data_IF_201560989076
#
_entry.id   IF_201560989076
#
_cell.length_a   1.000
_cell.length_b   1.000
_cell.length_c   1.000
_cell.angle_alpha   90.00
_cell.angle_beta   90.00
_cell.angle_gamma   90.00
#
_symmetry.space_group_name_H-M   'P 1'
#
loop_
_entity.id
_entity.type
_entity.pdbx_description
1 polymer ?
#
# COMPACT_ATOMS: atom_id res chain seq x y z
N UNK A 1 8.95 11.33 7.96
CA UNK A 1 8.32 10.29 7.40
C UNK A 1 9.02 10.47 6.06
N UNK A 2 9.11 8.55 5.61
CA UNK A 2 9.73 8.58 4.07
C UNK A 2 8.77 7.95 3.62
N UNK A 3 8.18 8.11 2.56
CA UNK A 3 7.20 6.93 1.51
C UNK A 3 7.09 6.92 0.17
N UNK A 4 7.49 6.20 -0.49
CA UNK A 4 7.49 5.88 -2.09
C UNK A 4 6.13 5.40 -2.22
N UNK A 5 5.13 5.14 -3.40
CA UNK A 5 4.37 4.54 -3.92
C UNK A 5 3.15 5.39 -4.72
N UNK A 6 1.56 4.58 -4.59
CA UNK A 6 0.55 5.33 -4.44
C UNK A 6 0.26 6.15 -3.81
N UNK A 7 -1.25 6.39 -4.58
CA UNK A 7 -1.72 7.39 -2.92
C UNK A 7 -2.01 6.18 -1.39
N UNK A 8 -2.08 5.10 -2.14
CA UNK A 8 -2.38 4.01 -0.73
C UNK A 8 -1.57 4.14 -0.04
N UNK A 9 -0.01 4.26 -0.55
CA UNK A 9 1.20 4.38 0.30
C UNK A 9 1.32 5.35 0.73
N UNK A 10 0.96 6.96 0.64
CA UNK A 10 1.24 8.08 1.02
C UNK A 10 -0.23 8.55 2.17
N UNK A 11 -1.30 7.94 1.96
CA UNK A 11 -2.02 8.47 2.58
C UNK A 11 -2.49 8.12 3.99
N UNK A 12 -2.07 6.65 4.61
CA UNK A 12 -1.37 6.33 5.57
C UNK A 12 -0.83 6.76 6.64
N UNK A 13 0.99 7.44 5.94
CA UNK A 13 1.62 8.06 6.67
C UNK A 13 1.56 9.35 6.69
N UNK A 14 0.22 10.34 5.62
CA UNK A 14 0.07 11.71 5.92
C UNK A 14 -0.66 11.55 7.33
N UNK A 15 -1.72 10.37 7.37
CA UNK A 15 -2.32 10.72 9.06
C UNK A 15 -1.52 10.03 9.92
N UNK A 16 -1.29 9.24 9.76
CA UNK A 16 0.43 9.33 11.14
C UNK A 16 1.32 10.42 11.15
N UNK A 17 1.45 11.52 9.99
CA UNK A 17 2.25 12.91 10.00
C UNK A 17 1.42 13.64 10.94
N UNK A 18 -0.36 13.55 10.57
CA UNK A 18 -1.10 14.51 11.40
C UNK A 18 -1.47 14.18 12.92
N UNK A 19 -1.28 12.73 12.88
CA UNK A 19 -1.59 12.51 14.25
C UNK A 19 -0.34 12.68 15.01
N UNK A 20 0.65 12.59 14.60
CA UNK A 20 1.48 13.46 15.64
C UNK A 20 2.57 14.53 15.35
N UNK A 21 1.90 15.28 15.20
CA UNK A 21 1.45 16.81 15.03
C UNK A 21 0.58 17.44 16.20
N UNK A 22 -0.45 16.66 16.36
CA UNK A 22 -1.78 16.57 17.20
C UNK A 22 -1.09 15.92 18.81
N UNK A 23 0.25 15.14 18.58
CA UNK A 23 1.12 14.91 19.93
C UNK A 23 2.06 15.69 20.19
N UNK A 24 2.34 17.33 19.57
CA UNK A 24 3.60 17.84 19.68
C UNK A 24 4.72 17.83 19.35
N UNK A 25 4.34 16.97 18.34
CA UNK A 25 6.16 16.65 17.25
C UNK A 25 5.79 17.78 15.58
N UNK A 26 6.96 18.02 15.46
CA UNK A 26 6.91 19.04 14.39
C UNK A 26 6.96 17.38 13.19
N UNK A 27 6.56 17.53 12.17
CA UNK A 27 6.40 16.05 10.89
C UNK A 27 7.27 16.73 9.68
N UNK A 28 7.66 15.96 8.90
CA UNK A 28 8.00 16.28 7.55
C UNK A 28 7.63 14.87 7.34
N UNK A 29 6.87 14.98 5.74
CA UNK A 29 6.81 13.81 5.00
C UNK A 29 7.36 13.96 3.27
N UNK A 30 8.19 13.37 3.37
CA UNK A 30 8.95 13.17 1.98
C UNK A 30 7.92 12.20 1.05
N UNK A 31 7.49 12.23 -0.11
CA UNK A 31 7.05 11.67 -0.48
C UNK A 31 6.72 12.29 -2.49
N UNK A 32 6.66 11.35 -3.27
CA UNK A 32 6.81 12.20 -4.53
C UNK A 32 5.81 13.26 -4.90
N UNK A 33 6.53 14.27 -6.17
CA UNK A 33 5.67 15.34 -6.20
C UNK A 33 4.74 15.61 -6.02
N UNK A 34 3.88 14.95 -7.02
CA UNK A 34 2.42 14.80 -7.31
C UNK A 34 1.52 14.61 -6.25
N UNK A 35 2.03 14.54 -5.05
CA UNK A 35 1.81 14.20 -3.60
C UNK A 35 1.41 15.87 -2.91
N UNK A 36 2.26 16.18 -3.39
CA UNK A 36 2.66 17.81 -2.63
C UNK A 36 0.89 18.74 -2.81
N UNK A 37 0.04 18.84 -3.25
CA UNK A 37 -0.97 19.36 -2.73
C UNK A 37 -1.86 19.05 -1.97
N UNK A 38 -1.81 17.80 -1.78
CA UNK A 38 -2.78 16.92 -1.22
C UNK A 38 -1.47 16.84 0.35
N UNK A 39 -0.48 16.75 0.67
CA UNK A 39 -0.04 16.54 1.89
C UNK A 39 0.19 18.36 2.22
N UNK A 40 0.29 18.95 1.83
CA UNK A 40 1.09 20.47 1.92
C UNK A 40 -1.16 20.94 2.71
N UNK A 41 -1.64 20.91 2.04
CA UNK A 41 -3.15 21.23 1.87
C UNK A 41 -3.69 20.65 3.37
N UNK A 42 -2.70 19.62 3.81
CA UNK A 42 -3.28 19.40 5.58
C UNK A 42 -2.33 19.77 6.68
N UNK A 43 -1.87 20.71 5.91
CA UNK A 43 -0.92 21.36 7.32
C UNK A 43 0.47 20.89 7.49
N UNK A 44 0.95 19.28 6.78
CA UNK A 44 2.29 18.81 6.81
C UNK A 44 3.33 19.40 5.98
N UNK A 45 4.04 19.50 6.51
CA UNK A 45 5.70 19.65 5.81
C UNK A 45 5.72 19.05 4.67
N UNK A 46 6.10 19.24 3.48
CA UNK A 46 6.06 18.08 2.32
C UNK A 46 7.75 18.66 2.09
N UNK A 47 9.09 17.22 1.58
CA UNK A 47 9.34 17.35 1.18
C UNK A 47 9.69 16.17 0.00
N UNK A 48 10.05 16.87 -1.22
CA UNK A 48 10.08 16.15 -2.76
C UNK A 48 11.06 14.96 -2.65
N UNK A 49 10.61 13.78 -2.76
CA UNK A 49 11.54 12.50 -2.75
C UNK A 49 11.74 12.59 -4.39
N UNK A 50 11.19 13.31 -5.40
CA UNK A 50 11.53 13.07 -6.67
C UNK A 50 10.22 13.03 -7.47
N UNK A 51 10.44 13.06 -8.78
CA UNK A 51 9.18 12.46 -9.51
C UNK A 51 8.04 11.63 -9.77
N UNK A 52 6.99 12.04 -10.05
CA UNK A 52 5.58 10.68 -10.03
C UNK A 52 6.18 9.71 -10.46
N UNK A 53 5.71 8.58 -9.39
CA UNK A 53 6.01 7.26 -9.39
C UNK A 53 4.67 6.55 -10.83
N UNK A 54 3.52 7.42 -10.58
CA UNK A 54 2.84 7.17 -11.56
C UNK A 54 3.30 7.75 -13.22
N UNK A 55 3.50 8.49 -13.32
CA UNK A 55 3.80 9.03 -14.56
C UNK A 55 4.95 8.41 -14.93
N UNK A 56 6.45 7.42 -14.43
CA UNK A 56 6.86 6.30 -14.67
C UNK A 56 6.21 5.30 -14.82
N UNK A 57 4.94 4.86 -14.40
CA UNK A 57 4.50 3.35 -14.62
C UNK A 57 3.63 3.61 -15.91
N UNK A 58 3.30 4.89 -16.36
CA UNK A 58 2.43 4.99 -17.45
C UNK A 58 3.35 5.05 -19.00
N UNK A 59 4.55 5.61 -18.69
CA UNK A 59 5.53 5.65 -19.84
C UNK A 59 5.01 3.98 -20.45
N UNK A 60 5.00 4.24 -22.01
CA UNK A 60 5.00 3.26 -23.18
C UNK A 60 5.67 2.01 -22.93
N UNK A 61 6.71 2.05 -22.36
CA UNK A 61 7.93 1.14 -22.25
C UNK A 61 7.76 0.15 -20.89
N UNK A 62 6.62 0.85 -20.12
CA UNK A 62 6.53 -0.06 -18.99
C UNK A 62 5.44 -0.67 -18.78
N UNK A 63 4.42 -0.57 -20.24
CA UNK A 63 2.93 -1.22 -20.72
C UNK A 63 3.02 -2.27 -21.34
N UNK A 64 4.88 -1.99 -21.95
CA UNK A 64 4.95 -2.86 -23.38
C UNK A 64 6.29 -3.79 -22.71
N UNK A 65 6.91 -3.53 -21.32
CA UNK A 65 7.29 -4.64 -21.11
C UNK A 65 6.66 -5.45 -20.01
N UNK A 66 5.53 -5.39 -19.76
CA UNK A 66 4.54 -6.08 -18.51
C UNK A 66 3.46 -6.82 -19.81
N UNK A 67 3.44 -6.77 -21.49
CA UNK A 67 3.08 -7.10 -22.37
C UNK A 67 3.79 -7.88 -22.88
N UNK A 68 5.06 -8.02 -23.16
CA UNK A 68 6.30 -8.39 -24.10
C UNK A 68 7.15 -8.89 -23.81
N UNK A 69 7.78 -10.25 -22.89
CA UNK A 69 8.44 -11.30 -22.71
C UNK A 69 9.29 -10.32 -21.66
N UNK A 70 9.02 -10.21 -20.49
CA UNK A 70 9.52 -9.90 -19.36
C UNK A 70 10.76 -9.48 -19.14
N UNK A 71 11.54 -10.75 -19.82
CA UNK A 71 13.35 -10.80 -19.54
C UNK A 71 14.06 -10.27 -20.55
N UNK A 72 12.96 -9.46 -21.70
CA UNK A 72 13.99 -8.57 -22.22
C UNK A 72 13.99 -7.16 -21.57
N UNK A 73 13.03 -6.79 -20.92
CA UNK A 73 13.28 -5.22 -20.60
C UNK A 73 13.66 -5.53 -18.84
N UNK A 74 13.72 -6.64 -18.39
CA UNK A 74 13.73 -6.40 -17.00
C UNK A 74 15.38 -5.79 -16.54
N UNK A 75 16.47 -5.45 -17.37
CA UNK A 75 16.76 -4.82 -17.14
C UNK A 75 16.57 -3.07 -17.17
N UNK A 76 16.94 -2.81 -18.21
CA UNK A 76 16.21 -1.49 -17.89
C UNK A 76 15.25 -0.71 -17.20
N UNK A 77 14.17 -1.34 -16.55
CA UNK A 77 13.46 -1.41 -15.82
C UNK A 77 14.03 -1.84 -14.19
N UNK A 78 15.06 -2.45 -14.27
CA UNK A 78 15.67 -2.18 -13.13
C UNK A 78 16.76 -0.94 -13.01
N UNK A 79 17.35 -0.41 -13.77
CA UNK A 79 18.25 0.44 -14.05
C UNK A 79 17.32 2.16 -13.83
N UNK A 80 16.08 1.73 -14.50
CA UNK A 80 15.54 2.83 -13.70
C UNK A 80 14.76 3.32 -12.43
N UNK A 81 14.49 1.57 -11.97
CA UNK A 81 14.12 1.92 -10.98
C UNK A 81 15.07 2.33 -9.59
N UNK A 82 16.41 1.77 -9.93
CA UNK A 82 17.33 2.52 -9.04
C UNK A 82 17.50 3.50 -9.26
N UNK A 83 17.43 4.34 -10.35
CA UNK A 83 17.57 5.91 -10.28
C UNK A 83 16.01 6.71 -10.00
N UNK A 84 15.21 6.29 -9.45
CA UNK A 84 14.37 6.61 -8.64
C UNK A 84 14.54 6.45 -7.19
N UNK A 85 15.33 4.96 -6.99
CA UNK A 85 15.61 4.85 -5.40
C UNK A 85 16.72 5.91 -5.10
N UNK A 86 17.98 6.22 -5.99
CA UNK A 86 19.25 7.28 -6.03
C UNK A 86 18.60 8.56 -5.38
N UNK A 87 17.62 9.04 -6.57
CA UNK A 87 17.01 10.48 -6.01
C UNK A 87 16.41 10.57 -5.08
N UNK A 88 15.66 9.62 -4.62
CA UNK A 88 14.71 9.58 -3.29
C UNK A 88 15.45 9.51 -2.17
N UNK A 89 16.41 8.80 -2.22
CA UNK A 89 17.53 8.49 -1.07
C UNK A 89 18.72 10.01 -0.96
N UNK A 90 18.80 10.32 -1.99
CA UNK A 90 19.33 12.02 -1.53
C UNK A 90 18.37 13.16 -1.04
N UNK A 91 17.57 13.39 -1.85
CA UNK A 91 16.73 14.10 -0.84
C UNK A 91 16.27 13.90 0.25
N UNK A 92 15.66 12.17 0.55
CA UNK A 92 15.62 11.85 1.90
C UNK A 92 17.03 12.71 3.11
N UNK A 93 17.97 12.66 2.60
CA UNK A 93 19.19 12.59 3.60
C UNK A 93 19.32 14.03 3.62
N UNK A 94 18.71 14.82 2.78
CA UNK A 94 18.97 16.72 2.87
C UNK A 94 17.92 16.58 3.56
N UNK A 95 16.68 15.71 3.95
CA UNK A 95 15.42 16.45 4.56
C UNK A 95 15.45 15.82 5.94
N UNK A 96 16.28 14.74 6.27
CA UNK A 96 16.38 13.94 7.66
C UNK A 96 17.27 14.74 8.48
N UNK A 97 18.03 15.89 7.83
CA UNK A 97 19.43 16.36 8.57
C UNK A 97 18.35 17.26 9.45
N UNK A 98 18.87 17.10 11.35
CA UNK A 98 18.55 17.69 12.40
C UNK A 98 16.84 16.78 12.58
N UNK A 99 16.76 15.57 11.88
CA UNK A 99 15.21 15.29 12.62
C UNK A 99 16.05 14.43 13.84
N UNK A 100 14.83 13.88 14.26
CA UNK A 100 15.78 13.12 15.47
C UNK A 100 14.78 11.48 15.15
N UNK A 101 14.11 11.09 14.68
CA UNK A 101 13.81 10.08 14.05
C UNK A 101 13.33 10.01 12.75
N UNK A 102 13.31 8.55 11.82
CA UNK A 102 12.86 8.69 10.61
C UNK A 102 12.10 7.42 10.49
N UNK A 103 11.24 7.25 10.04
CA UNK A 103 9.56 6.41 10.00
C UNK A 103 9.79 6.07 7.98
N UNK A 104 9.74 4.96 7.98
CA UNK A 104 10.25 4.57 6.85
C UNK A 104 9.23 3.14 6.20
N UNK A 105 8.90 2.73 5.09
CA UNK A 105 8.53 1.67 4.50
C UNK A 105 9.59 0.76 3.84
N UNK A 106 9.31 -0.24 3.21
CA UNK A 106 9.80 -1.30 2.59
C UNK A 106 10.16 -0.42 1.24
N UNK A 107 9.55 0.62 0.18
CA UNK A 107 10.57 1.28 -0.88
C UNK A 107 11.60 1.97 0.06
N UNK A 108 11.32 2.44 0.98
CA UNK A 108 12.41 3.22 1.43
C UNK A 108 13.44 2.83 2.41
N UNK A 109 13.76 1.61 2.42
CA UNK A 109 14.43 0.81 3.65
C UNK A 109 16.28 1.50 3.23
N UNK A 110 16.36 2.75 2.23
CA UNK A 110 17.78 3.33 2.58
C UNK A 110 17.34 4.40 3.44
N UNK A 111 16.49 4.50 4.05
CA UNK A 111 16.29 5.16 5.66
C UNK A 111 17.01 4.76 6.48
N UNK A 112 16.98 3.25 6.53
CA UNK A 112 18.01 2.56 7.65
C UNK A 112 19.60 3.08 7.25
N UNK A 113 20.32 3.66 6.28
CA UNK A 113 20.97 3.88 6.13
C UNK A 113 21.16 5.52 6.61
N UNK A 114 20.34 6.05 6.30
CA UNK A 114 20.20 7.30 6.66
C UNK A 114 19.70 7.53 7.85
N UNK A 115 19.38 7.02 8.79
CA UNK A 115 19.08 6.41 10.44
C UNK A 115 20.89 6.00 11.00
N UNK A 116 21.42 5.48 10.70
CA UNK A 116 22.61 5.15 10.67
C UNK A 116 23.77 5.64 10.89
N UNK A 117 24.08 6.47 9.71
CA UNK A 117 24.63 7.97 9.47
C UNK A 117 24.43 8.88 10.83
N UNK A 118 23.26 9.42 10.66
CA UNK A 118 22.47 10.54 11.88
C UNK A 118 22.53 9.99 12.98
N UNK A 119 22.75 8.67 13.61
CA UNK A 119 22.73 8.48 14.76
C UNK A 119 21.11 8.88 15.17
N UNK A 120 20.17 8.27 14.55
CA UNK A 120 18.87 8.61 14.83
C UNK A 120 18.36 6.93 14.64
N UNK A 121 16.55 6.89 15.35
CA UNK A 121 16.31 5.93 15.69
C UNK A 121 15.62 5.78 14.34
N UNK A 122 15.57 4.39 13.52
CA UNK A 122 14.57 4.04 12.16
C UNK A 122 13.16 2.93 13.15
N UNK A 123 12.59 3.54 12.58
CA UNK A 123 10.98 2.78 12.66
C UNK A 123 10.65 2.33 11.13
N UNK A 124 10.24 1.21 11.05
CA UNK A 124 9.82 0.22 10.16
C UNK A 124 8.72 0.60 9.76
N UNK A 125 7.54 -0.09 8.85
CA UNK A 125 6.55 0.48 8.89
C UNK A 125 5.43 -0.16 7.26
N UNK A 126 4.60 -1.19 7.30
CA UNK A 126 4.21 -1.62 6.10
C UNK A 126 2.74 -1.68 6.62
N UNK A 127 1.79 -1.65 4.93
CA UNK A 127 0.84 -1.43 4.63
C UNK A 127 0.56 -3.06 4.61
N UNK A 128 1.49 -4.07 4.67
CA UNK A 128 0.81 -5.47 4.52
C UNK A 128 2.04 -6.58 5.24
N UNK A 129 1.12 -7.88 5.51
CA UNK A 129 2.25 -8.69 6.36
C UNK A 129 3.54 -8.56 5.50
N UNK A 130 5.03 -8.06 5.78
CA UNK A 130 5.95 -8.63 5.23
C UNK A 130 7.08 -9.39 6.44
N UNK A 131 6.80 -9.68 7.31
CA UNK A 131 8.27 -10.48 8.27
C UNK A 131 7.49 -11.59 8.38
N UNK A 132 8.73 -13.07 7.95
CA UNK A 132 8.37 -13.78 7.67
C UNK A 132 8.00 -14.76 8.91
N UNK A 133 6.88 -15.77 8.34
CA UNK A 133 5.99 -16.64 9.00
C UNK A 133 5.97 -17.80 8.29
N UNK A 134 5.43 -18.91 9.14
CA UNK A 134 5.26 -20.26 8.42
C UNK A 134 3.77 -20.18 9.02
N UNK A 135 2.84 -19.34 8.83
CA UNK A 135 0.90 -19.42 9.08
C UNK A 135 0.85 -18.73 7.20
N UNK A 136 1.13 -18.45 6.48
CA UNK A 136 1.07 -17.89 5.14
C UNK A 136 2.75 -17.51 4.01
N UNK A 137 2.49 -18.01 3.11
CA UNK A 137 3.75 -17.25 2.38
C UNK A 137 3.69 -15.77 1.77
N UNK A 138 4.97 -15.08 1.50
CA UNK A 138 4.97 -14.16 1.40
C UNK A 138 3.98 -13.32 0.54
N UNK A 139 3.25 -12.45 0.74
CA UNK A 139 1.94 -11.42 0.61
C UNK A 139 2.40 -11.14 -1.03
N UNK A 140 3.27 -10.62 -1.54
CA UNK A 140 3.76 -10.16 -2.58
C UNK A 140 3.85 -11.22 -3.72
N UNK A 141 4.24 -12.76 -3.23
CA UNK A 141 4.13 -13.49 -4.49
C UNK A 141 3.14 -14.37 -4.00
N UNK A 142 1.98 -13.97 -3.50
CA UNK A 142 0.76 -14.64 -2.68
C UNK A 142 0.21 -15.12 -4.27
N UNK A 143 -0.07 -16.52 -4.12
CA UNK A 143 -0.90 -17.40 -5.30
C UNK A 143 -1.90 -18.28 -5.01
N UNK A 144 -2.50 -17.61 -3.78
CA UNK A 144 -4.19 -17.97 -3.27
C UNK A 144 -3.92 -19.19 -2.46
N UNK A 145 -2.80 -19.68 -2.25
CA UNK A 145 -3.06 -21.17 -1.48
C UNK A 145 -1.96 -21.13 -0.48
N UNK A 146 -2.36 -21.99 0.95
CA UNK A 146 -1.28 -22.01 1.82
C UNK A 146 -0.37 -23.14 1.17
N UNK A 147 1.02 -22.95 1.46
CA UNK A 147 2.11 -23.90 1.01
C UNK A 147 2.72 -24.42 1.84
N UNK A 148 1.89 -24.52 3.12
CA UNK A 148 2.69 -25.21 4.39
C UNK A 148 3.59 -24.23 5.11
N UNK A 149 3.96 -25.08 6.38
CA UNK A 149 5.09 -24.10 7.32
C UNK A 149 6.46 -23.54 6.99
N UNK A 150 6.80 -24.85 5.67
CA UNK A 150 8.10 -24.77 5.36
C UNK A 150 8.15 -23.78 3.86
N UNK A 151 7.87 -24.60 3.24
CA UNK A 151 7.40 -23.48 2.16
C UNK A 151 6.66 -21.97 2.15
N UNK A 152 6.20 -21.88 3.04
CA UNK A 152 5.63 -20.23 3.39
C UNK A 152 6.82 -19.49 3.89
N UNK A 153 7.53 -20.25 4.62
CA UNK A 153 8.95 -19.74 5.04
C UNK A 153 10.15 -19.38 4.21
N UNK A 154 9.94 -20.50 3.41
CA UNK A 154 11.11 -20.87 2.38
C UNK A 154 10.64 -19.15 0.83
N UNK A 155 9.48 -18.87 0.77
CA UNK A 155 8.68 -17.98 0.18
C UNK A 155 9.66 -16.25 0.58
N UNK A 156 9.79 -16.62 1.79
CA UNK A 156 10.04 -15.28 2.34
C UNK A 156 11.90 -14.94 1.97
N UNK A 157 12.61 -16.01 1.82
CA UNK A 157 14.41 -16.23 1.74
C UNK A 157 13.81 -15.36 0.17
N UNK A 158 13.02 -15.40 -0.85
CA UNK A 158 13.08 -14.82 -1.96
C UNK A 158 13.37 -13.50 -2.01
N UNK A 159 12.59 -12.67 -1.02
CA UNK A 159 12.44 -11.40 -0.98
C UNK A 159 13.60 -10.87 -0.54
N UNK A 160 14.57 -11.88 0.39
CA UNK A 160 16.12 -11.80 0.88
C UNK A 160 16.57 -11.69 -0.25
N UNK A 161 16.82 -12.30 -1.19
CA UNK A 161 17.60 -12.14 -2.16
C UNK A 161 17.64 -11.41 -3.04
N UNK A 162 16.51 -10.83 -3.13
CA UNK A 162 15.77 -9.78 -4.14
C UNK A 162 16.58 -8.24 -3.63
N UNK A 163 16.28 -8.19 -2.04
CA UNK A 163 16.99 -7.24 -1.23
C UNK A 163 18.18 -7.35 -1.27
N UNK A 164 19.23 -8.24 -1.38
CA UNK A 164 20.57 -8.04 -1.34
C UNK A 164 20.91 -7.41 -2.99
N UNK A 165 19.82 -7.50 -3.67
CA UNK A 165 20.57 -7.33 -5.68
C UNK A 165 19.96 -5.55 -5.17
N UNK A 166 19.30 -5.30 -4.55
CA UNK A 166 19.01 -3.44 -4.27
C UNK A 166 20.02 -3.02 -3.20
N UNK A 167 21.23 -3.58 -2.30
CA UNK A 167 21.65 -2.99 -1.98
C UNK A 167 22.86 -2.80 -2.31
N UNK A 168 23.24 -3.27 -3.89
CA UNK A 168 24.51 -2.67 -4.36
C UNK A 168 24.61 -1.38 -4.80
N UNK A 169 23.40 -0.89 -5.33
CA UNK A 169 23.32 0.70 -5.67
C UNK A 169 23.46 1.62 -4.22
N UNK A 170 22.76 1.31 -2.89
CA UNK A 170 22.95 1.87 -1.56
C UNK A 170 23.92 1.76 -1.51
N UNK A 171 24.92 1.36 -1.63
CA UNK A 171 26.51 0.79 -0.48
C UNK A 171 27.13 2.24 -1.79
N UNK A 172 26.79 2.31 -2.61
CA UNK A 172 27.31 3.51 -3.62
C UNK A 172 27.41 5.00 -2.45
N UNK A 173 25.68 5.01 -2.27
CA UNK A 173 25.40 5.90 -1.37
C UNK A 173 25.67 5.91 -0.11
N UNK A 174 25.67 4.92 0.44
CA UNK A 174 26.49 4.59 1.88
C UNK A 174 28.17 5.22 2.42
N UNK A 175 28.78 5.06 0.92
CA UNK A 175 30.33 5.49 0.99
C UNK A 175 30.14 7.44 0.77
N UNK A 176 29.81 7.58 -0.39
CA UNK A 176 29.83 8.75 -1.21
C UNK A 176 29.02 9.69 -0.22
N UNK A 177 27.58 9.53 -0.07
CA UNK A 177 26.66 10.77 0.86
C UNK A 177 26.64 10.54 2.26
N UNK A 178 27.08 9.48 3.02
CA UNK A 178 26.78 9.44 4.35
C UNK A 178 28.30 8.87 5.18
N UNK A 179 29.49 8.75 4.69
CA UNK A 179 30.26 8.23 5.06
C UNK A 179 30.32 7.05 5.45
N UNK A 180 29.62 6.10 5.41
CA UNK A 180 29.39 4.63 6.02
C UNK A 180 30.08 3.38 4.66
N UNK A 181 30.17 2.49 5.67
CA UNK A 181 30.89 1.76 4.92
C UNK A 181 29.93 0.14 4.31
N UNK A 182 30.66 -0.39 3.25
CA UNK A 182 29.44 -0.79 2.35
C UNK A 182 28.99 -1.83 3.28
N UNK A 183 27.58 -2.50 2.71
CA UNK A 183 26.94 -3.67 3.66
C UNK A 183 26.50 -4.76 2.39
N UNK A 184 27.03 -5.63 3.19
CA UNK A 184 26.77 -6.65 2.05
C UNK A 184 25.84 -7.29 1.90
N UNK A 185 25.39 -7.68 3.36
CA UNK A 185 23.77 -8.14 3.71
C UNK A 185 23.16 -7.65 5.04
N UNK A 186 21.86 -7.38 4.72
CA UNK A 186 20.98 -6.77 5.92
C UNK A 186 19.52 -7.23 5.12
N UNK A 187 18.73 -7.85 6.21
CA UNK A 187 17.53 -7.48 6.26
C UNK A 187 16.66 -6.32 6.09
N UNK A 188 15.19 -5.82 5.61
CA UNK A 188 14.38 -5.28 5.73
C UNK A 188 13.97 -4.56 6.68
N UNK A 189 14.41 -5.66 7.74
CA UNK A 189 13.58 -5.72 9.41
C UNK A 189 14.84 -5.16 10.19
N UNK A 190 15.70 -5.56 9.73
CA UNK A 190 16.86 -5.15 11.12
C UNK A 190 17.98 -4.21 10.64
N UNK A 191 18.56 -3.15 11.45
CA UNK A 191 19.41 -2.63 11.21
C UNK A 191 20.69 -2.56 10.84
N UNK A 192 21.82 -2.38 11.06
CA UNK A 192 23.17 -2.74 10.08
C UNK A 192 23.93 -4.06 11.41
N UNK A 193 23.45 -3.56 12.43
CA UNK A 193 24.25 -4.62 13.41
C UNK A 193 23.76 -5.74 12.85
N UNK A 194 21.84 -5.91 12.38
CA UNK A 194 21.50 -7.29 12.57
C UNK A 194 20.66 -7.39 13.82
N UNK A 195 20.50 -6.39 14.67
CA UNK A 195 19.34 -6.04 15.37
C UNK A 195 17.75 -5.51 14.63
N UNK A 196 16.62 -6.49 15.60
CA UNK A 196 15.31 -6.30 14.99
C UNK A 196 15.10 -4.75 14.58
N UNK A 197 14.94 -3.76 13.61
CA UNK A 197 14.14 -3.11 13.95
C UNK A 197 12.41 -3.21 14.58
N UNK A 198 12.06 -2.11 15.25
CA UNK A 198 10.35 -1.91 15.61
C UNK A 198 10.08 -1.79 14.17
N UNK A 199 9.00 -2.92 14.05
CA UNK A 199 7.68 -2.38 12.49
C UNK A 199 6.82 -2.47 12.65
N UNK A 200 5.90 -1.45 12.32
CA UNK A 200 4.61 -1.17 12.62
C UNK A 200 3.66 -1.37 11.42
N UNK A 201 2.80 -2.59 11.55
CA UNK A 201 1.70 -2.49 10.40
C UNK A 201 0.49 -1.75 10.46
N UNK A 202 0.43 -1.17 9.79
CA UNK A 202 -1.02 -0.27 9.74
C UNK A 202 -1.96 -1.06 9.25
N UNK A 203 -2.64 -2.16 9.23
CA UNK A 203 -3.59 -2.92 9.55
C UNK A 203 -4.19 -3.61 10.82
N UNK A 204 -5.41 -3.67 10.73
CA UNK A 204 -6.17 -4.40 11.94
C UNK A 204 -6.11 -5.82 11.88
N UNK A 205 -5.33 -6.43 13.05
CA UNK A 205 -5.75 -7.68 13.41
C UNK A 205 -6.99 -8.40 13.28
N UNK A 206 -8.02 -7.51 13.25
CA UNK A 206 -9.51 -8.39 12.95
C UNK A 206 -9.72 -8.55 11.17
N UNK A 207 -8.74 -8.24 10.62
CA UNK A 207 -8.67 -8.10 9.23
C UNK A 207 -7.45 -9.53 8.70
N UNK A 208 -6.23 -8.94 9.64
CA UNK A 208 -5.04 -10.36 9.43
C UNK A 208 -4.50 -10.16 10.83
N UNK A 209 -4.57 -11.67 11.46
CA UNK A 209 -4.47 -11.46 12.90
C UNK A 209 -2.62 -11.60 12.57
N UNK A 210 -2.15 -10.85 13.63
CA UNK A 210 -0.66 -11.35 13.77
C UNK A 210 -0.21 -12.30 13.62
N UNK A 211 0.55 -13.17 13.15
CA UNK A 211 1.35 -14.03 12.94
C UNK A 211 1.76 -14.95 14.28
N UNK A 212 1.55 -15.85 14.67
CA UNK A 212 2.53 -16.44 16.53
C UNK A 212 3.76 -16.00 16.70
N UNK A 213 4.36 -16.51 15.17
CA UNK A 213 5.94 -16.83 14.96
C UNK A 213 6.64 -15.51 14.73
N UNK A 214 6.14 -14.23 14.70
CA UNK A 214 6.56 -13.11 14.28
C UNK A 214 7.46 -12.66 15.50
N UNK A 215 8.46 -12.08 15.39
CA UNK A 215 9.03 -11.50 16.10
C UNK A 215 8.58 -10.20 17.04
N UNK A 216 8.83 -10.01 18.74
CA UNK A 216 8.50 -8.97 19.35
C UNK A 216 8.37 -7.53 18.99
N UNK A 217 8.99 -7.37 18.41
CA UNK A 217 9.23 -5.86 17.34
C UNK A 217 8.53 -6.00 16.52
N UNK A 218 7.35 -7.02 15.77
CA UNK A 218 6.35 -6.56 14.61
C UNK A 218 5.21 -6.59 15.05
N UNK A 219 5.02 -5.33 15.15
CA UNK A 219 3.33 -4.76 15.92
C UNK A 219 2.02 -4.70 15.18
N UNK A 220 1.00 -5.08 14.87
CA UNK A 220 0.31 -4.54 14.26
C UNK A 220 -0.70 -3.31 15.30
N UNK A 221 -0.71 -2.68 14.62
CA UNK A 221 -1.25 -1.03 15.24
C UNK A 221 -2.47 -0.91 14.99
N UNK A 222 -3.62 -1.14 14.01
CA UNK A 222 -4.14 -1.10 13.33
C UNK A 222 -4.25 -0.17 12.41
N UNK A 223 -5.56 0.59 11.51
CA UNK A 223 -5.30 1.33 9.99
C UNK A 223 -5.07 2.16 10.50
N UNK A 224 -4.15 2.80 9.97
CA UNK A 224 -4.19 4.56 10.07
C UNK A 224 -4.67 5.46 9.16
N UNK A 225 -5.83 5.56 9.31
CA UNK A 225 -7.06 6.61 8.19
C UNK A 225 -6.80 7.99 8.29
N UNK A 226 -6.77 7.85 6.86
CA UNK A 226 -6.71 9.80 6.58
C UNK A 226 -8.05 10.37 6.65
N UNK A 227 -8.56 11.29 7.97
CA UNK A 227 -9.80 11.69 7.90
C UNK A 227 -9.90 12.43 6.93
N UNK A 228 -11.16 12.10 5.71
CA UNK A 228 -11.35 13.67 5.20
C UNK A 228 -12.15 14.71 5.29
N UNK A 229 -11.49 15.41 5.38
CA UNK A 229 -12.03 16.81 6.02
C UNK A 229 -12.40 17.65 5.03
N UNK A 230 -12.51 16.70 3.83
CA UNK A 230 -13.65 17.36 2.35
C UNK A 230 -14.73 17.58 2.10
N UNK A 231 -15.41 18.73 2.02
CA UNK A 231 -16.86 19.37 2.01
C UNK A 231 -17.18 18.34 0.48
N UNK A 232 -16.29 16.44 0.24
CA UNK A 232 -17.35 16.33 -0.67
C UNK A 232 -18.64 15.08 -0.50
N UNK A 233 -19.62 16.22 -1.58
CA UNK A 233 -20.74 15.89 -1.75
C UNK A 233 -21.60 15.12 -3.14
N UNK A 234 -22.56 14.17 -2.97
CA UNK A 234 -23.10 13.48 -4.14
C UNK A 234 -23.26 14.82 -5.24
N UNK A 235 -22.82 14.76 -6.17
CA UNK A 235 -23.25 15.54 -7.37
C UNK A 235 -24.53 15.44 -7.37
N UNK A 236 -25.59 16.64 -8.38
CA UNK A 236 -26.83 16.48 -8.29
C UNK A 236 -27.19 15.26 -9.27
N UNK A 237 -26.09 14.80 -10.18
CA UNK A 237 -27.05 14.02 -11.31
C UNK A 237 -26.12 12.65 -10.15
N UNK A 238 -25.49 12.64 -9.40
CA UNK A 238 -25.52 10.95 -8.77
C UNK A 238 -26.48 11.38 -7.80
N UNK A 239 -27.05 12.05 -7.15
CA UNK A 239 -28.21 12.40 -6.36
C UNK A 239 -29.51 11.93 -6.90
N UNK A 240 -29.68 12.18 -8.33
CA UNK A 240 -30.32 11.81 -9.28
C UNK A 240 -30.14 10.51 -9.50
N UNK A 241 -29.20 10.06 -9.77
CA UNK A 241 -28.86 8.13 -9.94
C UNK A 241 -29.36 7.56 -8.64
N UNK A 242 -29.15 8.15 -7.93
CA UNK A 242 -29.00 7.56 -6.20
C UNK A 242 -30.64 7.06 -6.06
N UNK A 243 -31.63 8.27 -5.96
CA UNK A 243 -33.18 8.46 -5.97
C UNK A 243 -33.89 7.64 -7.36
N UNK A 244 -33.25 7.11 -8.61
CA UNK A 244 -33.79 6.40 -9.29
C UNK A 244 -33.79 4.62 -9.30
N UNK A 245 -33.45 3.95 -7.61
CA UNK A 245 -33.78 2.71 -7.39
C UNK A 245 -32.30 2.13 -6.60
N UNK A 246 -32.25 0.95 -6.50
CA UNK A 246 -31.91 0.30 -5.36
C UNK A 246 -30.60 1.02 -5.04
N UNK A 247 -29.78 0.89 -3.71
CA UNK A 247 -28.01 1.33 -3.75
C UNK A 247 -27.62 0.69 -4.92
N UNK A 248 -26.44 1.22 -5.55
CA UNK A 248 -25.68 1.13 -6.20
C UNK A 248 -24.72 -0.20 -6.06
N UNK A 249 -24.04 -0.65 -6.57
CA UNK A 249 -22.73 -1.51 -6.20
C UNK A 249 -21.36 -0.88 -6.87
N UNK A 250 -20.15 -0.52 -6.25
CA UNK A 250 -19.21 0.10 -6.51
C UNK A 250 -18.19 -0.85 -7.52
N UNK A 251 -17.76 0.03 -8.35
CA UNK A 251 -16.48 -1.10 -8.86
C UNK A 251 -16.02 -0.36 -9.65
N UNK A 252 -14.01 -0.80 -9.22
CA UNK A 252 -12.94 -0.10 -9.20
C UNK A 252 -11.65 -0.85 -9.50
N UNK A 253 -11.39 -1.22 -10.68
CA UNK A 253 -10.31 -1.84 -11.08
C UNK A 253 -8.69 -1.44 -10.39
N UNK A 254 -8.85 -0.18 -9.87
CA UNK A 254 -7.45 0.71 -9.44
C UNK A 254 -6.78 1.17 -10.66
N UNK A 255 -5.49 1.95 -10.90
CA UNK A 255 -4.74 2.55 -11.84
C UNK A 255 -3.83 1.68 -12.58
N UNK A 256 -3.96 0.76 -12.65
CA UNK A 256 -3.37 -0.51 -13.41
C UNK A 256 -4.17 -0.34 -15.09
N UNK A 257 -3.32 0.12 -15.84
CA UNK A 257 -4.18 0.17 -17.43
C UNK A 257 -4.10 -0.96 -18.03
N UNK A 258 -4.90 -1.82 -17.50
CA UNK A 258 -4.22 -3.29 -17.99
C UNK A 258 -6.06 -3.82 -18.68
N UNK A 259 -5.95 -3.75 -20.14
CA UNK A 259 -6.66 -4.09 -20.99
C UNK A 259 -8.57 -3.36 -20.57
N UNK A 260 -8.29 -1.94 -20.84
CA UNK A 260 -9.06 -1.17 -20.30
C UNK A 260 -10.57 -1.46 -21.19
N UNK A 261 -10.40 -1.81 -22.56
CA UNK A 261 -11.63 -2.13 -23.00
C UNK A 261 -12.03 -3.31 -23.09
N UNK A 262 -10.97 -4.47 -23.08
CA UNK A 262 -12.06 -5.47 -22.28
C UNK A 262 -12.65 -5.95 -21.01
N UNK A 263 -11.83 -4.73 -20.12
CA UNK A 263 -12.18 -4.62 -18.70
C UNK A 263 -14.29 -3.79 -18.89
N UNK A 264 -13.97 -3.29 -19.62
CA UNK A 264 -15.51 -1.97 -19.78
C UNK A 264 -16.44 -2.96 -20.60
N UNK A 265 -16.09 -3.74 -21.66
CA UNK A 265 -17.23 -4.84 -21.97
C UNK A 265 -17.64 -5.65 -20.93
N UNK A 266 -16.76 -6.73 -20.07
CA UNK A 266 -17.13 -6.96 -19.04
C UNK A 266 -18.00 -6.76 -17.93
N UNK A 267 -17.86 -5.14 -17.67
CA UNK A 267 -18.47 -4.51 -16.55
C UNK A 267 -20.29 -4.17 -17.49
N UNK A 268 -20.20 -3.89 -18.27
CA UNK A 268 -20.94 -3.40 -18.94
C UNK A 268 -22.36 -5.23 -19.04
N UNK A 269 -21.54 -6.28 -19.39
CA UNK A 269 -22.15 -7.31 -19.92
C UNK A 269 -22.82 -7.73 -18.42
N UNK A 270 -21.74 -7.68 -17.70
CA UNK A 270 -22.20 -8.36 -16.02
C UNK A 270 -23.24 -7.52 -15.54
N UNK A 271 -23.66 -5.99 -15.56
CA UNK A 271 -24.01 -5.22 -15.30
C UNK A 271 -25.93 -5.50 -15.61
N UNK A 272 -25.57 -5.94 -17.15
CA UNK A 272 -26.84 -6.33 -17.59
C UNK A 272 -27.42 -7.42 -17.32
N UNK A 273 -26.77 -8.55 -17.14
CA UNK A 273 -26.43 -9.98 -16.62
C UNK A 273 -27.71 -9.76 -14.60
N UNK A 274 -26.63 -8.91 -14.32
CA UNK A 274 -27.22 -8.64 -12.92
C UNK A 274 -29.00 -8.22 -12.92
N UNK A 275 -28.79 -7.44 -13.90
CA UNK A 275 -30.13 -6.64 -13.77
C UNK A 275 -30.22 -5.44 -12.55
N UNK A 276 -29.12 -5.29 -11.73
CA UNK A 276 -28.87 -3.66 -10.94
C UNK A 276 -28.06 -2.97 -11.41
N UNK A 277 -27.94 -1.86 -10.41
CA UNK A 277 -26.75 -0.27 -10.99
C UNK A 277 -26.00 -0.79 -10.37
N UNK A 278 -24.76 0.02 -10.63
CA UNK A 278 -23.43 0.48 -10.25
C UNK A 278 -22.75 1.45 -10.62
N UNK A 279 -21.95 1.64 -9.83
CA UNK A 279 -20.94 2.88 -9.86
C UNK A 279 -19.55 2.66 -10.53
N UNK A 280 -18.91 3.15 -10.80
CA UNK A 280 -17.74 3.25 -11.79
C UNK A 280 -16.98 4.13 -11.27
N UNK A 281 -15.45 3.79 -11.18
CA UNK A 281 -14.36 5.13 -11.03
C UNK A 281 -13.55 5.07 -12.26
N UNK A 282 -14.11 6.66 -13.14
CA UNK A 282 -13.06 6.58 -14.33
C UNK A 282 -11.61 6.29 -13.93
N UNK A 283 -11.22 5.59 -13.36
CA UNK A 283 -9.61 5.24 -12.69
C UNK A 283 -8.87 4.84 -13.97
N UNK A 284 -7.65 5.10 -14.23
CA UNK A 284 -6.86 4.17 -14.97
C UNK A 284 -6.69 3.03 -14.92
N UNK A 285 -7.70 1.80 -14.75
CA UNK A 285 -8.12 0.78 -14.91
C UNK A 285 -9.24 0.44 -16.21
N UNK A 286 -9.25 1.62 -16.88
CA UNK A 286 -9.40 1.67 -18.12
C UNK A 286 -10.91 0.96 -18.22
N UNK A 287 -11.95 2.42 -17.66
CA UNK A 287 -12.82 1.90 -17.89
C UNK A 287 -13.75 2.93 -18.88
N UNK A 288 -13.73 3.10 -19.91
CA UNK A 288 -14.28 3.87 -21.00
C UNK A 288 -15.67 4.37 -20.55
N UNK A 289 -16.03 5.50 -20.70
CA UNK A 289 -17.44 6.57 -19.94
C UNK A 289 -18.14 6.50 -21.08
N UNK A 290 -17.34 6.66 -22.22
CA UNK A 290 -18.16 7.01 -23.66
C UNK A 290 -19.63 6.78 -23.89
N UNK A 291 -19.56 5.16 -23.90
CA UNK A 291 -20.75 4.11 -24.04
C UNK A 291 -21.46 3.41 -22.69
N UNK A 292 -21.80 4.15 -21.55
CA UNK A 292 -22.41 3.33 -20.37
C UNK A 292 -23.63 3.35 -20.53
N UNK A 293 -25.09 2.36 -20.25
CA UNK A 293 -25.89 2.24 -20.38
C UNK A 293 -26.23 3.42 -18.81
N UNK A 294 -27.37 3.41 -18.94
CA UNK A 294 -28.17 4.26 -17.81
C UNK A 294 -28.66 3.62 -16.42
N UNK A 295 -27.92 2.32 -16.19
CA UNK A 295 -28.05 1.43 -15.19
C UNK A 295 -26.34 1.78 -14.71
N UNK A 296 -25.29 2.29 -14.60
CA UNK A 296 -24.21 2.67 -14.63
C UNK A 296 -23.80 4.36 -14.39
N UNK A 297 -23.15 4.80 -13.17
CA UNK A 297 -22.90 6.13 -13.30
C UNK A 297 -21.08 6.20 -12.89
N UNK A 298 -20.33 6.96 -14.20
CA UNK A 298 -19.36 6.84 -13.70
C UNK A 298 -18.68 8.28 -13.45
N UNK A 299 -17.75 8.08 -12.38
CA UNK A 299 -16.92 9.48 -11.15
C UNK A 299 -15.41 9.10 -12.24
N UNK A 300 -15.46 10.27 -12.17
CA UNK A 300 -13.70 10.87 -12.45
C UNK A 300 -13.16 10.23 -11.27
N UNK A 301 -13.60 11.17 -10.02
CA UNK A 301 -12.63 10.92 -8.65
C UNK A 301 -13.53 11.23 -7.40
N UNK A 302 -13.44 10.41 -6.67
CA UNK A 302 -14.46 10.28 -5.17
C UNK A 302 -13.65 9.77 -4.20
N UNK A 303 -13.75 10.39 -2.66
CA UNK A 303 -12.86 9.83 -2.00
C UNK A 303 -13.65 8.48 -1.55
N UNK A 304 -13.67 7.67 -1.04
CA UNK A 304 -14.30 5.85 -0.91
C UNK A 304 -14.58 5.95 0.41
N UNK A 305 -14.28 6.83 1.64
CA UNK A 305 -14.38 6.81 2.88
C UNK A 305 -16.16 7.62 2.44
N UNK A 306 -16.45 8.82 1.41
CA UNK A 306 -17.38 9.23 1.68
C UNK A 306 -18.03 8.92 0.33
N UNK A 307 -17.90 7.97 -0.82
CA UNK A 307 -18.56 7.35 -1.80
C UNK A 307 -18.99 5.69 -1.25
N UNK A 308 -18.74 5.27 -1.03
CA UNK A 308 -19.11 4.01 -0.29
C UNK A 308 -20.24 3.82 0.92
N UNK A 309 -20.44 5.25 1.50
CA UNK A 309 -21.83 5.38 1.97
C UNK A 309 -23.07 4.71 1.07
N UNK A 310 -23.21 5.18 -0.18
CA UNK A 310 -24.02 4.73 -0.92
C UNK A 310 -23.90 4.31 -1.79
N UNK A 311 -23.40 2.91 -1.22
CA UNK A 311 -23.55 1.86 -2.16
C UNK A 311 -23.61 0.33 -1.64
N UNK A 312 -23.83 -0.31 -1.94
CA UNK A 312 -24.43 -1.48 -1.20
C UNK A 312 -23.69 -2.79 -1.06
N UNK A 313 -22.71 -2.72 -2.01
CA UNK A 313 -21.07 -3.90 -2.06
C UNK A 313 -20.06 -2.56 -2.89
N UNK A 314 -18.80 -3.02 -2.70
CA UNK A 314 -17.82 -3.19 -3.43
C UNK A 314 -16.84 -3.92 -4.43
N UNK A 315 -16.43 -3.85 -5.55
CA UNK A 315 -15.68 -4.82 -6.46
C UNK A 315 -14.12 -3.59 -6.54
N UNK A 316 -13.51 -4.44 -6.15
CA UNK A 316 -12.11 -3.62 -6.41
C UNK A 316 -10.91 -4.55 -6.35
N UNK A 317 -9.80 -3.85 -6.95
CA UNK A 317 -8.53 -4.68 -7.09
C UNK A 317 -8.10 -5.04 -5.83
N UNK A 318 -8.27 -4.96 -4.89
CA UNK A 318 -7.50 -5.75 -3.59
C UNK A 318 -6.54 -5.01 -3.12
N UNK A 319 -6.32 -3.48 -3.16
CA UNK A 319 -5.22 -2.69 -2.56
C UNK A 319 -5.82 -2.80 -1.07
N UNK A 320 -4.46 -2.50 -0.27
CA UNK A 320 -4.56 -2.85 1.26
C UNK A 320 -5.75 -1.37 1.69
N UNK A 321 -5.60 0.08 1.08
CA UNK A 321 -6.37 1.21 1.04
C UNK A 321 -7.89 0.74 1.02
N UNK A 322 -8.39 0.45 -0.17
CA UNK A 322 -9.15 0.38 -0.47
C UNK A 322 -10.05 -0.78 0.03
N UNK A 323 -9.63 -1.53 0.34
CA UNK A 323 -9.69 -2.84 1.25
C UNK A 323 -10.29 -2.21 2.45
N UNK A 324 -9.43 -1.73 2.97
CA UNK A 324 -9.98 -0.85 4.13
C UNK A 324 -11.39 -0.69 4.68
N UNK A 325 -10.87 0.93 3.26
CA UNK A 325 -12.20 1.33 2.92
C UNK A 325 -13.35 0.89 3.43
N UNK A 326 -13.59 -0.37 2.24
CA UNK A 326 -14.77 -0.97 1.78
C UNK A 326 -15.44 -1.46 3.33
N UNK A 327 -14.18 -2.19 4.21
CA UNK A 327 -14.39 -2.73 5.54
C UNK A 327 -14.81 -1.85 6.65
N UNK A 328 -14.30 -1.17 6.64
CA UNK A 328 -14.76 0.16 7.76
C UNK A 328 -16.13 0.75 7.50
N UNK A 329 -16.79 0.67 6.54
CA UNK A 329 -17.73 0.98 6.19
C UNK A 329 -18.73 -0.38 6.17
N UNK A 330 -18.31 -1.26 6.55
CA UNK A 330 -19.32 -2.33 6.54
C UNK A 330 -19.84 -3.07 5.58
N UNK A 331 -19.11 -2.62 4.09
CA UNK A 331 -19.34 -2.99 2.62
C UNK A 331 -18.97 -4.49 2.32
N UNK A 332 -19.37 -5.50 2.02
CA UNK A 332 -19.44 -6.61 1.47
C UNK A 332 -18.56 -6.44 0.14
N UNK A 333 -17.43 -7.21 -0.12
CA UNK A 333 -16.57 -6.74 -0.78
C UNK A 333 -16.37 -7.78 -1.63
N UNK A 334 -15.89 -7.76 -3.21
CA UNK A 334 -15.38 -8.82 -3.96
C UNK A 334 -14.37 -8.07 -4.51
N UNK A 335 -13.07 -9.05 -4.19
CA UNK A 335 -11.82 -8.70 -4.93
C UNK A 335 -11.45 -9.43 -6.09
N UNK A 336 -11.02 -8.03 -6.91
CA UNK A 336 -10.29 -9.01 -8.25
C UNK A 336 -9.15 -8.92 -8.70
N UNK A 337 -8.48 -9.70 -7.94
CA UNK A 337 -6.81 -9.10 -7.67
C UNK A 337 -5.93 -8.91 -9.25
N UNK A 338 -4.89 -8.22 -9.32
CA UNK A 338 -3.78 -8.09 -9.83
C UNK A 338 -2.50 -8.78 -10.02
N UNK A 339 -2.27 -8.02 -9.00
CA UNK A 339 -0.51 -8.63 -8.65
C UNK A 339 -0.38 -8.07 -7.45
N UNK A 340 0.83 -8.03 -6.52
CA UNK A 340 1.39 -8.12 -5.32
C UNK A 340 0.56 -8.40 -4.21
N UNK A 341 -0.32 -7.83 -3.29
CA UNK A 341 -0.20 -8.13 -1.96
C UNK A 341 -1.93 -8.30 -2.15
N UNK A 342 -2.43 -8.06 -3.72
CA UNK A 342 -3.98 -7.94 -3.61
C UNK A 342 -4.63 -9.41 -3.26
N UNK A 343 -3.89 -10.48 -3.91
CA UNK A 343 -4.19 -12.05 -3.75
C UNK A 343 -5.11 -12.05 -2.35
N UNK A 344 -3.51 -11.76 -1.04
CA UNK A 344 -3.98 -11.72 -0.23
C UNK A 344 -4.70 -11.19 0.46
N UNK A 345 -5.21 -9.22 0.42
CA UNK A 345 -6.01 -8.96 1.05
C UNK A 345 -7.44 -9.69 0.26
N UNK A 346 -7.69 -10.28 -0.93
CA UNK A 346 -8.88 -10.81 -1.39
C UNK A 346 -8.91 -12.45 -0.54
N UNK A 347 -8.11 -13.08 -0.43
CA UNK A 347 -8.51 -14.56 0.42
C UNK A 347 -8.77 -13.46 2.17
N UNK A 348 -8.35 -12.47 2.29
CA UNK A 348 -9.03 -12.52 3.82
C UNK A 348 -10.21 -11.96 3.64
N UNK A 349 -10.89 -11.26 3.00
CA UNK A 349 -12.12 -10.80 2.74
C UNK A 349 -13.19 -12.11 2.78
N UNK A 350 -12.37 -13.08 1.99
CA UNK A 350 -13.40 -14.08 1.83
C UNK A 350 -13.30 -14.94 3.14
N UNK A 351 -12.05 -15.50 3.72
CA UNK A 351 -12.13 -15.97 4.94
C UNK A 351 -13.11 -15.11 6.06
N UNK A 352 -12.83 -14.02 6.24
CA UNK A 352 -13.86 -12.96 6.88
C UNK A 352 -15.31 -13.58 6.70
N UNK A 353 -15.99 -13.62 5.75
CA UNK A 353 -17.14 -14.08 5.17
C UNK A 353 -17.65 -12.83 4.72
N UNK A 354 -16.96 -11.94 4.34
CA UNK A 354 -17.40 -10.09 4.15
C UNK A 354 -17.67 -10.11 2.68
N UNK A 355 -17.46 -11.56 1.44
CA UNK A 355 -17.95 -11.25 0.06
C UNK A 355 -17.12 -12.57 -0.73
N UNK A 356 -17.67 -13.11 -2.12
CA UNK A 356 -17.28 -14.22 -2.49
C UNK A 356 -15.38 -14.33 -2.76
N UNK A 357 -15.26 -15.55 -2.98
CA UNK A 357 -13.92 -15.54 -3.15
C UNK A 357 -13.80 -15.15 -4.24
N UNK A 358 -12.43 -14.44 -4.58
CA UNK A 358 -11.12 -13.28 -4.92
C UNK A 358 -11.42 -14.50 -6.56
N UNK A 359 -11.40 -13.59 -7.76
CA UNK A 359 -11.22 -13.77 -8.98
C UNK A 359 -10.37 -13.21 -9.45
N UNK A 360 -9.14 -13.53 -10.14
CA UNK A 360 -7.86 -13.05 -10.81
C UNK A 360 -8.60 -12.09 -12.11
N UNK A 361 -8.44 -11.05 -12.59
CA UNK A 361 -8.98 -10.15 -13.46
C UNK A 361 -8.63 -10.81 -15.02
N UNK A 362 -7.70 -11.41 -15.31
CA UNK A 362 -7.33 -12.13 -16.05
C UNK A 362 -7.95 -13.36 -16.48
N UNK A 363 -9.14 -14.22 -15.34
CA UNK A 363 -9.67 -15.04 -15.44
C UNK A 363 -11.56 -14.62 -15.33
N UNK A 364 -11.63 -13.22 -14.96
CA UNK A 364 -12.67 -12.36 -14.99
C UNK A 364 -13.39 -12.79 -16.19
N UNK A 365 -14.82 -12.91 -15.94
CA UNK A 365 -16.03 -13.10 -16.76
C UNK A 365 -17.22 -12.45 -16.60
N UNK A 366 -18.14 -11.77 -17.68
CA UNK A 366 -19.36 -11.24 -17.20
C UNK A 366 -20.19 -11.96 -16.24
N UNK A 367 -19.94 -13.46 -16.50
CA UNK A 367 -20.98 -14.31 -15.88
C UNK A 367 -20.35 -14.25 -14.44
N UNK A 368 -19.20 -14.00 -13.75
CA UNK A 368 -18.52 -14.48 -12.72
C UNK A 368 -18.49 -13.17 -11.90
N UNK A 369 -18.95 -12.20 -12.64
CA UNK A 369 -19.09 -10.83 -12.06
C UNK A 369 -20.27 -10.39 -11.97
N UNK A 370 -21.23 -10.59 -12.87
CA UNK A 370 -22.51 -10.71 -12.54
C UNK A 370 -23.16 -11.71 -10.78
N UNK A 371 -22.84 -12.87 -10.88
CA UNK A 371 -22.24 -13.69 -10.03
C UNK A 371 -22.36 -13.02 -8.96
N UNK A 372 -21.08 -12.36 -8.51
CA UNK A 372 -20.41 -11.81 -7.61
C UNK A 372 -21.34 -10.74 -6.88
N UNK A 373 -21.97 -9.54 -7.91
CA UNK A 373 -22.51 -8.21 -8.01
C UNK A 373 -23.95 -9.08 -7.47
N UNK A 374 -24.61 -10.05 -7.72
CA UNK A 374 -25.54 -10.82 -6.90
C UNK A 374 -26.17 -11.05 -5.53
N UNK A 375 -24.09 -11.62 -5.35
CA UNK A 375 -24.24 -11.70 -4.10
C UNK A 375 -23.99 -10.88 -2.87
N UNK A 376 -23.28 -10.02 -3.46
CA UNK A 376 -23.10 -8.07 -2.86
C UNK A 376 -23.97 -7.93 -2.44
N UNK A 377 -25.25 -8.17 -3.20
CA UNK A 377 -26.58 -7.27 -2.87
C UNK A 377 -27.24 -8.15 -2.21
N UNK A 378 -27.39 -9.28 -2.18
CA UNK A 378 -28.18 -10.40 -1.83
C UNK A 378 -28.19 -11.26 -0.34
N UNK A 379 -26.87 -11.05 -0.62
CA UNK A 379 -26.42 -12.11 0.77
C UNK A 379 -26.24 -11.63 1.98
N UNK A 380 -26.49 -11.67 2.53
CA UNK A 380 -26.71 -10.95 4.08
C UNK A 380 -26.19 -11.59 5.08
N UNK A 381 -25.59 -12.47 5.13
CA UNK A 381 -23.87 -13.00 5.92
C UNK A 381 -23.02 -12.14 5.76
N UNK A 382 -22.66 -11.86 4.31
CA UNK A 382 -21.85 -10.63 4.09
C UNK A 382 -21.87 -9.41 4.28
N UNK A 383 -22.91 -8.92 4.43
CA UNK A 383 -23.60 -7.70 5.16
C UNK A 383 -23.14 -7.68 6.35
N UNK A 384 -23.89 -8.98 7.41
CA UNK A 384 -23.91 -8.66 8.41
C UNK A 384 -22.63 -8.89 9.21
N UNK A 385 -21.09 -10.16 8.21
CA UNK A 385 -20.01 -9.82 8.78
C UNK A 385 -19.16 -8.53 8.31
N UNK A 386 -19.73 -8.04 7.28
CA UNK A 386 -18.99 -6.79 7.07
C UNK A 386 -18.97 -5.94 8.13
N UNK A 387 -20.04 -5.37 8.36
CA UNK A 387 -20.92 -4.82 9.70
C UNK A 387 -20.28 -5.30 10.52
N UNK A 388 -19.89 -6.29 11.58
CA UNK A 388 -19.63 -6.84 12.84
C UNK A 388 -17.84 -6.19 12.54
N UNK A 389 -17.15 -6.42 11.48
CA UNK A 389 -15.81 -6.17 11.43
C UNK A 389 -15.44 -4.34 11.02
N UNK A 390 -16.67 -3.83 10.58
CA UNK A 390 -16.88 -2.24 10.55
C UNK A 390 -16.37 -1.71 11.93
N UNK A 391 -17.77 -2.53 12.78
CA UNK A 391 -17.81 -1.94 14.36
C UNK A 391 -16.29 -1.90 15.00
N UNK A 392 -15.61 -3.08 14.68
CA UNK A 392 -14.04 -3.28 15.20
C UNK A 392 -12.95 -2.39 14.66
N UNK A 393 -13.17 -2.19 13.54
CA UNK A 393 -12.41 -1.62 12.86
C UNK A 393 -12.67 0.13 13.03
N UNK A 394 -13.73 0.74 13.33
CA UNK A 394 -13.97 1.90 13.70
C UNK A 394 -14.00 1.91 15.43
N UNK A 395 -13.58 1.29 15.67
CA UNK A 395 -13.44 1.19 17.53
C UNK A 395 -11.56 1.36 17.87
N UNK A 396 -11.20 0.85 16.68
CA UNK A 396 -9.43 1.49 16.35
C UNK A 396 -8.71 2.36 16.67
N UNK A 397 -7.88 2.57 17.48
CA UNK A 397 -7.14 3.96 17.53
C UNK A 397 -5.45 3.55 16.72
N UNK A 398 -5.66 3.48 15.36
CA UNK A 398 -4.36 2.88 14.91
C UNK A 398 -3.03 3.76 14.78
N UNK A 399 -3.13 4.62 14.77
CA UNK A 399 -2.29 6.09 14.63
C UNK A 399 -1.89 6.19 15.88
N UNK A 400 -2.53 6.06 17.14
CA UNK A 400 -2.64 6.20 18.45
C UNK A 400 -1.71 5.16 19.15
N UNK A 401 -1.83 4.28 18.62
CA UNK A 401 -1.18 2.62 19.07
C UNK A 401 -0.09 3.05 18.29
N UNK A 402 0.63 3.15 17.01
CA UNK A 402 1.57 3.42 16.76
C UNK A 402 2.63 4.69 16.79
N UNK A 403 1.69 5.73 17.14
CA UNK A 403 2.68 7.06 18.06
C UNK A 403 3.34 6.51 19.42
N UNK A 404 2.28 5.66 19.82
CA UNK A 404 3.26 5.34 21.67
C UNK A 404 4.15 4.36 21.49
N UNK A 405 4.10 3.40 20.30
CA UNK A 405 5.53 2.68 20.06
C UNK A 405 6.57 3.35 19.72
N UNK A 406 6.23 4.29 18.56
CA UNK A 406 7.11 5.22 18.01
C UNK A 406 8.06 5.79 19.22
N UNK A 407 7.13 6.32 20.15
CA UNK A 407 7.87 7.25 21.55
C UNK A 407 8.48 6.66 22.59
N UNK A 408 8.01 4.99 22.24
CA UNK A 408 8.62 3.78 23.23
C UNK A 408 10.44 3.63 22.67
N UNK A 409 10.68 3.59 21.13
CA UNK A 409 11.78 3.67 20.25
C UNK A 409 12.72 4.90 20.80
N UNK A 410 12.13 5.72 20.60
CA UNK A 410 13.02 7.25 20.73
C UNK A 410 13.33 7.22 22.15
N UNK A 411 12.17 6.65 23.28
CA UNK A 411 12.75 7.16 24.51
C UNK A 411 13.93 6.00 24.95
N UNK A 412 13.75 4.35 24.35
CA UNK A 412 14.67 3.71 24.47
C UNK A 412 16.22 3.54 23.41
N UNK A 413 16.04 4.28 22.18
CA UNK A 413 17.24 4.76 21.05
C UNK A 413 18.76 4.58 21.65
N UNK A 414 19.28 3.76 21.58
CA UNK A 414 20.56 3.70 21.78
C UNK A 414 21.79 3.69 20.69
N UNK A 415 22.21 4.82 20.25
CA UNK A 415 23.23 5.04 18.75
C UNK A 415 23.88 3.69 18.48
N UNK A 416 23.97 3.45 17.43
CA UNK A 416 25.09 2.27 16.91
C UNK A 416 26.31 2.61 17.11
N UNK A 417 27.37 1.82 17.71
CA UNK A 417 28.76 2.39 17.86
C UNK A 417 29.31 2.14 15.80
N UNK A 418 29.33 3.04 15.72
CA UNK A 418 30.56 2.91 14.56
C UNK A 418 31.66 2.66 14.48
N UNK A 419 32.17 1.52 14.35
CA UNK A 419 33.30 1.27 14.84
C UNK A 419 34.23 2.79 13.99
N UNK A 420 35.24 3.52 14.01
CA UNK A 420 36.23 4.41 13.78
C UNK A 420 36.67 3.47 12.10
N UNK A 421 36.64 4.72 11.43
CA UNK A 421 37.21 4.42 10.30
C UNK A 421 38.70 3.58 10.19
N UNK A 422 39.12 2.60 9.70
CA UNK A 422 40.35 2.41 9.78
C UNK A 422 41.13 3.59 8.51
N UNK A 423 41.80 4.24 9.28
CA UNK A 423 42.66 4.97 8.03
C UNK A 423 43.21 4.19 6.70
N UNK A 424 42.65 4.90 5.64
CA UNK A 424 43.60 5.07 4.32
C UNK A 424 44.30 4.32 4.86
N UNK A 425 45.11 2.81 4.26
CA UNK A 425 46.68 2.88 3.97
C UNK A 425 46.97 3.42 2.78
N UNK A 426 47.46 4.68 2.94
CA UNK A 426 48.72 5.40 2.33
C UNK A 426 49.45 4.16 1.69
N UNK A 427 49.44 3.87 0.46
CA UNK A 427 50.48 3.38 -0.39
C UNK A 427 52.00 4.60 -0.89
N UNK A 428 52.49 4.62 0.38
CA UNK A 428 54.12 5.14 -0.24
C UNK A 428 54.65 4.76 -1.66
N UNK A 429 53.99 5.23 -2.84
CA UNK A 429 55.00 4.42 -3.95
C UNK A 429 56.42 5.76 -4.09
#
# INVERSE_FOLDING_TARGET
>A
LVTIGTQGDVQPYLALAIALQERGYETVLGASEEFKDLIESRGVEFHSLGPSIQAFLQQSRFENAMSQSMLINAPALLRQGQQIVDTAARHAWNMCQGCDAIIINMNTSFGIDIAEALKIPAIMTALQPLNSTSEFPLCMYYVGNDLGPALNKLSYTAATVQQAYWNLPRNKLRRELMGLDARLMGGLFTNTEGTPLTTLYAYSEAVSPRPRDWPKTALVTGYWQLKTHDDWHPSPEFQRFLAAGDAPVYIGFGSMPFGAERNTQILKEAVRLWGGRAVVARGWGGIDPSDLPDSIFAFEKAPHDKLFRYVSGVVHHGGAGTTSAGLHLGRPTFVVPQAIDQPYWGRRVYELGCGPKPVRLRKLTAEILAAALQDLSTNESYRRNAGEIAEVLQAEDGTGKAIDEIEKVMANYKPVRTKPRRPALKLVG
#
